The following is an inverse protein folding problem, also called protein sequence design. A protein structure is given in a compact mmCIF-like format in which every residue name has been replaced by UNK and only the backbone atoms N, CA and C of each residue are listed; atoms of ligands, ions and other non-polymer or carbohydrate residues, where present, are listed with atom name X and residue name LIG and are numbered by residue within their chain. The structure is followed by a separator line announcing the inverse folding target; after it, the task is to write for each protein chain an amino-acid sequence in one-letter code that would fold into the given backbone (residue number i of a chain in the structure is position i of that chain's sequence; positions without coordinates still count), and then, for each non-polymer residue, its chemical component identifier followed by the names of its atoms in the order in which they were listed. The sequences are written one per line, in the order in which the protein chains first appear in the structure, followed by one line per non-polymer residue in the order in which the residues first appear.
data_IF_823684616892
#
_entry.id   IF_823684616892
#
_cell.length_a   1.000
_cell.length_b   1.000
_cell.length_c   1.000
_cell.angle_alpha   90.00
_cell.angle_beta   90.00
_cell.angle_gamma   90.00
#
_symmetry.space_group_name_H-M   'P 1'
#
loop_
_entity.id
_entity.type
_entity.pdbx_description
1 polymer ?
#
# COMPACT_ATOMS: atom_id res chain seq x y z
N UNK A 1 -23.64 9.05 14.78
CA UNK A 1 -23.76 9.01 12.33
C UNK A 1 -22.64 9.83 12.36
N UNK A 2 -21.84 10.94 12.64
CA UNK A 2 -20.91 11.39 12.23
C UNK A 2 -19.80 10.21 12.32
N UNK A 3 -19.30 9.75 12.90
CA UNK A 3 -18.16 9.06 13.62
C UNK A 3 -18.26 7.95 12.12
N UNK A 4 -19.60 6.85 11.48
CA UNK A 4 -19.54 6.31 11.16
C UNK A 4 -19.20 6.85 9.06
N UNK A 5 -20.02 7.86 9.46
CA UNK A 5 -19.56 8.65 8.05
C UNK A 5 -17.88 9.63 7.81
N UNK A 6 -17.25 9.36 8.58
CA UNK A 6 -15.91 9.91 8.40
C UNK A 6 -15.41 8.78 8.08
N UNK A 7 -15.39 7.85 8.61
CA UNK A 7 -14.60 6.22 8.40
C UNK A 7 -15.03 5.92 7.04
N UNK A 8 -15.87 6.06 6.92
CA UNK A 8 -16.21 5.59 5.44
C UNK A 8 -16.12 6.74 3.91
N UNK A 9 -16.07 7.77 4.22
CA UNK A 9 -15.68 9.13 4.04
C UNK A 9 -13.56 9.08 3.66
N UNK A 10 -13.00 8.95 4.88
CA UNK A 10 -11.64 8.74 5.27
C UNK A 10 -11.08 7.39 3.84
N UNK A 11 -11.99 6.69 4.18
CA UNK A 11 -11.63 5.13 3.74
C UNK A 11 -11.93 5.17 1.89
N UNK A 12 -12.83 5.94 1.75
CA UNK A 12 -13.24 6.42 0.59
C UNK A 12 -11.97 6.63 -0.47
N UNK A 13 -11.39 8.23 0.39
CA UNK A 13 -10.12 9.04 0.45
C UNK A 13 -9.01 7.90 -0.03
N UNK A 14 -8.24 7.10 1.30
CA UNK A 14 -7.44 6.09 0.95
C UNK A 14 -7.35 5.43 -0.32
N UNK A 15 -8.71 4.61 -0.63
CA UNK A 15 -9.00 4.10 -1.90
C UNK A 15 -8.48 4.60 -3.15
N UNK A 16 -8.99 6.41 -3.05
CA UNK A 16 -8.84 7.08 -4.60
C UNK A 16 -7.24 7.19 -4.13
N UNK A 17 -6.54 7.01 -3.09
CA UNK A 17 -5.33 7.96 -2.79
C UNK A 17 -4.65 6.58 -3.77
N UNK A 18 -4.77 4.84 -3.37
CA UNK A 18 -4.05 4.11 -4.08
C UNK A 18 -4.16 3.90 -5.96
N UNK A 19 -5.55 4.20 -6.14
CA UNK A 19 -5.49 4.42 -7.42
C UNK A 19 -4.85 5.44 -7.64
N UNK A 20 -4.90 6.14 -7.81
CA UNK A 20 -3.59 7.54 -8.11
C UNK A 20 -2.42 7.21 -8.04
N UNK A 21 -2.31 6.42 -6.76
CA UNK A 21 -0.73 6.17 -6.28
C UNK A 21 -0.41 5.35 -7.62
N UNK A 22 -1.16 4.17 -7.93
CA UNK A 22 -0.52 2.89 -8.82
C UNK A 22 -0.60 3.33 -10.26
N UNK A 23 -1.27 4.04 -10.22
CA UNK A 23 -1.71 4.48 -12.03
C UNK A 23 -1.20 5.83 -12.12
N UNK A 24 -0.85 6.75 -11.55
CA UNK A 24 0.36 8.29 -11.97
C UNK A 24 1.86 8.37 -10.95
N UNK A 25 1.52 7.85 -9.42
CA UNK A 25 2.94 8.11 -9.16
C UNK A 25 3.89 6.74 -9.19
N UNK A 26 3.46 5.87 -9.15
CA UNK A 26 4.39 4.42 -9.40
C UNK A 26 5.08 4.26 -10.63
N UNK A 27 4.33 5.27 -11.87
CA UNK A 27 5.34 5.67 -13.04
C UNK A 27 6.00 6.79 -12.80
N UNK A 28 6.47 7.08 -11.38
CA UNK A 28 8.03 7.70 -11.26
C UNK A 28 8.94 6.59 -11.51
N UNK A 29 9.32 6.76 -12.91
CA UNK A 29 10.56 6.11 -13.72
C UNK A 29 11.49 6.17 -12.41
N UNK A 30 12.29 5.28 -13.03
CA UNK A 30 13.22 5.08 -11.07
C UNK A 30 14.60 5.25 -11.98
N UNK A 31 14.47 6.85 -11.80
CA UNK A 31 15.42 7.75 -12.92
C UNK A 31 16.68 7.51 -12.47
N UNK A 32 16.91 7.80 -11.26
CA UNK A 32 18.54 7.38 -10.59
C UNK A 32 18.94 5.92 -10.94
N UNK A 33 17.77 4.93 -11.17
CA UNK A 33 18.46 3.13 -11.75
C UNK A 33 18.55 3.25 -13.36
N UNK A 34 17.75 3.56 -13.62
CA UNK A 34 17.92 3.66 -15.27
C UNK A 34 19.20 4.33 -15.68
N UNK A 35 19.35 5.76 -15.19
CA UNK A 35 20.82 6.30 -15.28
C UNK A 35 21.98 5.74 -14.91
N UNK A 36 22.16 4.94 -14.00
CA UNK A 36 23.12 4.21 -13.06
C UNK A 36 23.49 2.86 -14.21
N UNK A 37 22.19 1.84 -14.32
CA UNK A 37 22.55 0.83 -15.64
C UNK A 37 22.99 1.43 -16.84
N UNK A 38 22.68 2.57 -16.98
CA UNK A 38 23.41 2.99 -18.10
C UNK A 38 24.79 3.56 -17.82
N UNK A 39 25.30 3.92 -16.66
CA UNK A 39 26.86 4.35 -16.09
C UNK A 39 27.07 2.76 -16.18
N UNK A 40 26.69 1.47 -16.15
CA UNK A 40 27.32 0.17 -15.78
C UNK A 40 27.09 -0.20 -14.46
N UNK A 41 26.46 0.71 -14.08
CA UNK A 41 25.65 -0.07 -12.53
C UNK A 41 24.95 -1.55 -12.58
N UNK A 42 25.16 -2.03 -11.66
CA UNK A 42 24.28 -3.55 -11.83
C UNK A 42 23.65 -3.61 -10.15
N UNK A 43 22.07 -3.90 -10.30
CA UNK A 43 21.97 -4.13 -8.49
C UNK A 43 22.23 -5.59 -8.19
N UNK A 44 22.50 -5.75 -7.08
CA UNK A 44 22.55 -6.80 -6.46
C UNK A 44 21.87 -7.22 -5.35
N UNK A 45 20.96 -8.41 -5.32
CA UNK A 45 20.19 -8.66 -4.81
C UNK A 45 20.93 -9.53 -3.24
N UNK A 46 21.13 -9.03 -1.84
CA UNK A 46 21.66 -9.95 -1.11
C UNK A 46 20.40 -10.63 -0.56
N UNK A 47 19.37 -10.61 -1.06
CA UNK A 47 18.84 -11.21 -0.03
C UNK A 47 17.38 -11.07 -1.12
N UNK A 48 16.14 -12.05 -1.55
CA UNK A 48 15.35 -12.18 -1.98
C UNK A 48 13.87 -11.33 -0.77
N UNK A 49 13.44 -10.41 -1.15
CA UNK A 49 11.82 -10.27 -0.14
C UNK A 49 11.17 -11.12 -1.50
N UNK A 50 9.46 -11.51 -0.63
CA UNK A 50 8.90 -12.35 -0.70
C UNK A 50 8.03 -11.05 -2.06
N UNK A 51 8.18 -9.89 -2.00
CA UNK A 51 7.73 -8.64 -2.92
C UNK A 51 8.74 -7.75 -3.33
N UNK A 52 9.11 -8.75 -4.01
CA UNK A 52 10.03 -7.28 -4.51
C UNK A 52 9.30 -6.06 -5.51
N UNK A 53 10.05 -4.96 -5.56
CA UNK A 53 9.43 -3.44 -5.87
C UNK A 53 7.92 -3.32 -5.72
N UNK A 54 7.54 -4.02 -4.17
CA UNK A 54 6.02 -3.64 -4.28
C UNK A 54 5.08 -4.32 -5.39
N UNK A 55 5.89 -5.32 -6.48
CA UNK A 55 5.12 -5.99 -6.90
C UNK A 55 5.10 -7.47 -6.57
N UNK A 56 3.72 -8.17 -7.57
CA UNK A 56 3.44 -9.70 -7.50
C UNK A 56 4.61 -10.46 -8.11
N UNK A 57 4.89 -11.39 -7.74
CA UNK A 57 5.76 -12.11 -8.60
C UNK A 57 4.98 -13.08 -9.45
N UNK A 58 5.30 -12.61 -10.60
CA UNK A 58 4.91 -13.61 -12.41
C UNK A 58 3.29 -12.15 -12.57
N UNK A 59 3.22 -11.18 -11.92
CA UNK A 59 2.23 -9.98 -12.25
C UNK A 59 3.39 -8.58 -12.16
N UNK A 60 4.62 -8.40 -12.55
CA UNK A 60 5.29 -7.27 -12.84
C UNK A 60 4.58 -6.61 -13.97
N UNK A 61 4.66 -5.50 -13.67
CA UNK A 61 4.42 -3.78 -14.68
C UNK A 61 3.30 -4.20 -14.38
N UNK A 62 2.46 -4.85 -13.29
CA UNK A 62 0.71 -4.79 -14.14
C UNK A 62 -0.40 -4.04 -13.45
N UNK A 63 -0.07 -2.95 -13.61
CA UNK A 63 -0.95 -1.67 -12.89
C UNK A 63 -2.41 -2.35 -11.93
N UNK A 64 -2.87 -3.14 -12.75
CA UNK A 64 -4.19 -3.29 -11.96
C UNK A 64 -3.92 -4.21 -10.84
N UNK A 65 -3.32 -5.02 -10.99
CA UNK A 65 -2.74 -5.86 -9.77
C UNK A 65 -1.85 -5.28 -8.61
N UNK A 66 -1.38 -4.05 -9.09
CA UNK A 66 -0.67 -3.06 -8.23
C UNK A 66 -1.69 -2.33 -7.46
N UNK A 67 -2.83 -1.88 -8.09
CA UNK A 67 -3.78 -1.47 -7.36
C UNK A 67 -4.45 -2.49 -6.28
N UNK A 68 -4.65 -3.60 -7.25
CA UNK A 68 -5.60 -4.45 -6.13
C UNK A 68 -4.63 -5.00 -4.77
N UNK A 69 -3.63 -5.23 -5.28
CA UNK A 69 -2.79 -5.45 -4.14
C UNK A 69 -2.73 -3.98 -2.76
N UNK A 70 -2.51 -2.61 -3.24
CA UNK A 70 -2.59 -1.70 -2.76
C UNK A 70 -4.29 -1.63 -1.99
N UNK A 71 -5.08 -1.90 -2.71
CA UNK A 71 -6.34 -1.77 -2.30
C UNK A 71 -6.57 -2.55 -0.41
N UNK A 72 -6.08 -4.27 -1.27
CA UNK A 72 -6.38 -5.01 -0.05
C UNK A 72 -5.02 -4.77 1.20
N UNK A 73 -3.99 -4.15 1.09
CA UNK A 73 -3.49 -3.99 2.37
C UNK A 73 -3.71 -2.67 3.11
N UNK A 74 -4.52 -1.61 1.99
CA UNK A 74 -5.59 -0.66 2.75
C UNK A 74 -6.45 -1.19 3.58
N UNK A 75 -7.42 -2.18 3.27
CA UNK A 75 -8.72 -2.68 3.91
C UNK A 75 -7.71 -3.52 4.72
N UNK A 76 -6.59 -4.45 5.22
CA UNK A 76 -6.06 -5.06 6.02
C UNK A 76 -5.53 -4.00 7.52
N UNK A 77 -4.87 -3.18 6.87
CA UNK A 77 -4.48 -2.19 7.54
C UNK A 77 -5.60 -0.95 8.63
N UNK A 78 -6.63 -1.06 7.80
CA UNK A 78 -8.01 -0.38 8.61
C UNK A 78 -8.77 -0.96 9.60
N UNK A 79 -8.38 -2.50 8.91
CA UNK A 79 -9.25 -3.64 9.87
C UNK A 79 -8.28 -3.82 11.27
N UNK A 80 -6.83 -3.68 10.89
CA UNK A 80 -6.32 -3.99 12.39
C UNK A 80 -6.33 -2.77 13.05
N UNK A 81 -6.34 -1.24 12.66
CA UNK A 81 -6.71 -0.27 13.09
C UNK A 81 -8.20 -0.26 14.00
N UNK A 82 -8.91 -1.12 13.49
CA UNK A 82 -10.53 -0.93 13.76
C UNK A 82 -10.63 -1.71 14.96
N UNK A 83 -9.45 -2.89 15.02
CA UNK A 83 -9.78 -3.98 15.55
C UNK A 83 -8.65 -3.84 17.16
N UNK A 84 -7.89 -2.99 16.70
CA UNK A 84 -6.87 -2.22 18.04
C UNK A 84 -7.74 -1.27 18.67
N UNK A 85 -8.55 -0.47 17.93
CA UNK A 85 -9.67 0.72 18.75
C UNK A 85 -10.98 -0.31 19.32
N UNK A 86 -10.87 -0.99 19.13
CA UNK A 86 -12.30 -2.26 19.50
C UNK A 86 -11.62 -2.90 21.09
N UNK A 87 -10.32 -3.30 20.48
CA UNK A 87 -9.84 -4.30 22.04
C UNK A 87 -9.23 -2.97 23.01
N UNK A 88 -9.14 -1.89 22.63
CA UNK A 88 -9.08 -0.77 23.46
C UNK A 88 -10.31 -0.19 24.40
N UNK A 89 -11.22 -0.25 23.51
CA UNK A 89 -12.82 0.04 24.07
C UNK A 89 -13.01 -0.94 25.42
N UNK A 90 -13.16 -1.91 24.61
CA UNK A 90 -13.14 -3.75 25.45
C UNK A 90 -12.46 -3.35 26.98
N UNK A 91 -11.31 -3.04 26.91
CA UNK A 91 -10.23 -2.79 28.28
C UNK A 91 -10.72 -2.15 28.53
N UNK A 92 -11.07 -1.01 28.83
CA UNK A 92 -11.58 -0.11 29.64
C UNK A 92 -12.48 -0.53 31.11
N UNK A 93 -11.99 -0.51 32.49
CA UNK A 93 -12.68 -1.56 33.23
C UNK A 93 -13.63 0.02 33.81
N UNK A 94 -14.63 0.19 33.78
CA UNK A 94 -15.73 1.06 34.65
C UNK A 94 -15.59 2.09 33.92
N UNK A 95 -16.94 2.92 33.37
CA UNK A 95 -17.18 4.08 33.22
C UNK A 95 -18.46 3.99 34.42
#
# INVERSE_FOLDING_TARGET
MESKRMLVIGLAISVVFVVIGCALLATSAETLDEIAEKLGASETSFWNPPIPDYELPGFEGNVIVNIMIGVLFTLLVFAAALGAGEALRRRKPGA
#
